data_IF_909875136062
#
_entry.id   IF_909875136062
#
_cell.length_a   1.000
_cell.length_b   1.000
_cell.length_c   1.000
_cell.angle_alpha   90.00
_cell.angle_beta   90.00
_cell.angle_gamma   90.00
#
_symmetry.space_group_name_H-M   'P 1'
#
loop_
_entity.id
_entity.type
_entity.pdbx_description
1 polymer ?
#
# COMPACT_ATOMS: atom_id res chain seq x y z
N UNK A 1 18.78 8.33 -0.27
CA UNK A 1 19.07 7.36 -0.12
C UNK A 1 17.65 7.54 1.44
N UNK A 2 17.30 6.60 1.28
CA UNK A 2 15.92 6.77 2.76
C UNK A 2 16.62 5.83 4.14
N UNK A 3 16.46 7.01 5.32
CA UNK A 3 17.12 6.95 6.61
C UNK A 3 17.19 5.36 6.71
N UNK A 4 17.97 4.45 7.52
CA UNK A 4 17.33 3.10 7.86
C UNK A 4 16.32 3.62 9.16
N UNK A 5 15.90 2.30 9.50
CA UNK A 5 14.40 2.36 10.05
C UNK A 5 15.19 2.85 11.72
N UNK A 6 14.70 3.26 12.59
CA UNK A 6 15.30 3.37 14.06
C UNK A 6 14.99 2.32 15.18
N UNK A 7 13.85 1.68 14.44
CA UNK A 7 13.62 0.05 14.95
C UNK A 7 13.81 -0.71 13.61
N UNK A 8 14.52 -1.69 14.08
CA UNK A 8 14.92 -2.53 13.04
C UNK A 8 14.24 -3.74 12.47
N UNK A 9 13.45 -4.19 11.46
CA UNK A 9 12.79 -5.34 11.69
C UNK A 9 13.29 -6.39 11.75
N UNK A 10 12.78 -7.36 12.73
CA UNK A 10 13.81 -8.43 13.23
C UNK A 10 13.26 -10.01 12.21
N UNK A 11 13.72 -10.60 12.06
CA UNK A 11 13.54 -11.87 11.48
C UNK A 11 12.99 -12.93 12.88
N UNK A 12 12.48 -13.83 12.13
CA UNK A 12 11.64 -15.03 12.98
C UNK A 12 12.77 -15.46 14.17
N UNK A 13 14.12 -15.43 13.79
CA UNK A 13 15.40 -15.75 14.39
C UNK A 13 15.88 -15.02 15.41
N UNK A 14 14.93 -13.51 15.47
CA UNK A 14 15.58 -12.49 16.39
C UNK A 14 17.01 -12.12 15.60
N UNK A 15 17.04 -11.74 14.25
CA UNK A 15 18.12 -11.24 13.49
C UNK A 15 17.85 -10.10 13.09
N UNK A 16 18.69 -8.72 13.46
CA UNK A 16 18.78 -7.37 12.59
C UNK A 16 19.28 -7.02 12.43
N UNK A 17 19.09 -6.39 11.19
CA UNK A 17 20.65 -5.44 10.19
C UNK A 17 20.34 -4.01 11.44
N UNK A 18 21.69 -3.77 11.69
CA UNK A 18 22.37 -2.49 12.61
C UNK A 18 22.51 -1.36 11.37
N UNK A 19 21.84 -0.31 11.61
CA UNK A 19 21.77 0.58 10.66
C UNK A 19 23.24 1.38 10.72
N UNK A 20 23.97 1.27 11.81
CA UNK A 20 25.42 2.03 11.51
C UNK A 20 26.20 1.04 11.06
N UNK A 21 26.31 0.28 10.92
CA UNK A 21 27.37 -0.96 11.02
C UNK A 21 26.90 -1.94 9.67
N UNK A 22 25.93 -1.81 9.06
CA UNK A 22 25.16 -2.41 8.40
C UNK A 22 25.37 -4.47 8.62
N UNK A 23 25.42 -4.62 9.98
CA UNK A 23 25.77 -6.01 10.01
C UNK A 23 24.91 -6.56 10.65
N UNK A 24 24.81 -7.78 10.82
CA UNK A 24 23.40 -8.93 11.09
C UNK A 24 23.80 -8.89 12.60
N UNK A 25 23.44 -9.19 13.76
CA UNK A 25 23.23 -8.64 14.91
C UNK A 25 21.79 -9.25 15.22
N UNK A 26 21.69 -10.13 16.43
CA UNK A 26 21.16 -10.27 17.48
C UNK A 26 21.07 -8.88 18.54
N UNK A 27 20.53 -8.06 18.67
CA UNK A 27 20.26 -7.07 19.36
C UNK A 27 20.33 -7.48 20.85
N UNK A 28 20.54 -6.30 21.75
CA UNK A 28 20.43 -6.84 23.26
C UNK A 28 19.11 -6.43 23.77
N UNK A 29 18.85 -7.52 24.37
CA UNK A 29 17.76 -7.87 25.32
C UNK A 29 17.48 -7.63 27.01
N UNK A 30 16.39 -7.11 27.67
CA UNK A 30 16.00 -7.24 28.82
C UNK A 30 16.15 -8.17 29.51
N UNK A 31 16.83 -8.86 30.48
CA UNK A 31 16.46 -9.56 31.04
C UNK A 31 14.72 -9.62 32.03
N UNK A 32 14.31 -10.31 32.75
CA UNK A 32 13.05 -10.19 33.67
C UNK A 32 13.59 -9.73 35.05
N UNK A 33 14.60 -9.72 35.15
CA UNK A 33 15.54 -9.16 36.45
C UNK A 33 16.07 -7.58 36.35
N UNK A 34 15.89 -7.45 34.75
CA UNK A 34 16.54 -5.57 34.75
C UNK A 34 17.62 -5.97 33.94
N UNK A 35 18.50 -6.77 33.92
CA UNK A 35 19.90 -7.05 33.63
C UNK A 35 19.79 -7.01 31.80
N UNK A 36 20.79 -6.74 31.22
CA UNK A 36 21.14 -6.49 30.11
C UNK A 36 21.67 -7.72 29.58
N UNK A 37 21.39 -8.52 28.33
CA UNK A 37 21.72 -9.28 27.37
C UNK A 37 22.80 -8.72 26.53
N UNK A 38 23.82 -8.88 26.23
CA UNK A 38 24.90 -8.48 25.24
C UNK A 38 23.85 -8.71 23.79
N UNK A 39 24.71 -7.98 23.05
CA UNK A 39 24.00 -8.01 21.58
C UNK A 39 25.47 -9.52 21.12
N UNK A 40 25.25 -9.73 20.06
CA UNK A 40 25.31 -11.26 19.01
C UNK A 40 25.55 -10.82 17.83
N UNK A 41 26.79 -10.77 17.24
CA UNK A 41 27.45 -10.87 15.79
C UNK A 41 27.01 -12.14 15.41
N UNK A 42 26.59 -12.26 13.78
CA UNK A 42 26.32 -13.23 13.20
C UNK A 42 27.19 -13.72 12.55
N UNK A 43 27.71 -14.79 11.96
CA UNK A 43 29.24 -15.22 10.77
C UNK A 43 28.01 -14.56 9.24
N UNK A 44 29.08 -13.66 8.36
CA UNK A 44 28.50 -13.42 7.61
C UNK A 44 28.04 -14.81 6.57
N UNK A 45 26.53 -14.59 5.57
CA UNK A 45 26.33 -15.38 4.98
C UNK A 45 25.70 -16.97 5.89
N UNK A 46 25.63 -16.77 6.92
CA UNK A 46 24.76 -17.58 7.97
C UNK A 46 23.45 -17.84 7.64
N UNK A 47 22.67 -18.06 7.87
CA UNK A 47 20.77 -18.25 7.83
C UNK A 47 20.64 -18.92 8.16
N UNK A 48 20.02 -18.94 9.24
CA UNK A 48 18.74 -20.31 10.46
C UNK A 48 18.01 -20.95 9.53
N UNK A 49 17.81 -21.49 9.58
CA UNK A 49 16.36 -22.23 9.19
C UNK A 49 15.45 -21.87 9.45
N UNK A 50 14.78 -21.39 10.45
CA UNK A 50 13.94 -20.32 10.28
C UNK A 50 13.66 -19.40 9.58
N UNK A 51 14.98 -18.64 8.73
CA UNK A 51 14.65 -17.49 7.74
C UNK A 51 14.89 -17.82 6.81
N UNK A 52 15.09 -19.69 6.24
CA UNK A 52 15.48 -19.97 4.90
C UNK A 52 13.72 -19.97 4.32
N UNK A 53 14.00 -19.26 3.12
CA UNK A 53 12.93 -18.91 2.75
C UNK A 53 12.27 -20.14 1.63
N UNK A 54 10.94 -20.36 0.92
CA UNK A 54 11.09 -20.97 -0.20
C UNK A 54 11.39 -20.22 -1.41
N UNK A 55 11.52 -20.89 -2.67
CA UNK A 55 11.63 -20.07 -3.66
C UNK A 55 10.43 -19.29 -4.25
N UNK A 56 10.80 -18.03 -3.99
CA UNK A 56 9.59 -17.36 -4.74
C UNK A 56 10.11 -16.51 -6.16
N UNK A 57 9.75 -16.63 -7.20
CA UNK A 57 10.02 -15.72 -8.37
C UNK A 57 9.54 -14.61 -8.40
N UNK A 58 10.22 -13.60 -8.74
CA UNK A 58 10.67 -12.22 -8.50
C UNK A 58 9.25 -11.59 -8.87
N UNK A 59 7.94 -12.08 -9.43
CA UNK A 59 6.74 -11.51 -9.88
C UNK A 59 5.51 -12.07 -8.60
N UNK A 60 5.66 -13.13 -8.49
CA UNK A 60 5.02 -13.41 -6.76
C UNK A 60 5.60 -12.72 -5.80
N UNK A 61 7.32 -12.42 -5.62
CA UNK A 61 7.35 -11.39 -3.85
C UNK A 61 6.76 -10.35 -4.50
N UNK A 62 6.88 -9.52 -5.53
CA UNK A 62 5.93 -8.34 -5.59
C UNK A 62 4.16 -8.53 -5.44
N UNK A 63 3.70 -9.88 -5.49
CA UNK A 63 2.66 -9.74 -5.62
C UNK A 63 2.21 -9.84 -4.35
N UNK A 64 3.30 -10.03 -3.07
CA UNK A 64 3.06 -10.69 -2.04
C UNK A 64 3.61 -9.41 -1.41
N UNK A 65 4.22 -8.55 -1.61
CA UNK A 65 4.58 -7.45 -1.33
C UNK A 65 3.52 -6.60 -0.75
N UNK A 66 2.45 -6.39 -2.25
CA UNK A 66 1.72 -5.53 -2.70
C UNK A 66 0.22 -6.22 -2.24
N UNK A 67 -0.02 -7.28 -1.46
CA UNK A 67 -1.23 -7.99 -1.24
C UNK A 67 -1.70 -7.00 0.03
N UNK A 68 -2.85 -6.60 -0.22
CA UNK A 68 -3.76 -6.38 0.65
C UNK A 68 -4.16 -6.98 1.71
N UNK A 69 -4.48 -7.15 2.74
CA UNK A 69 -4.81 -8.22 3.69
C UNK A 69 -6.48 -8.65 3.48
N UNK A 70 -6.38 -10.23 3.44
CA UNK A 70 -7.60 -11.06 3.08
C UNK A 70 -8.87 -9.81 3.56
N UNK A 71 -9.58 -9.87 2.61
CA UNK A 71 -10.90 -9.11 2.81
C UNK A 71 -11.16 -7.86 3.19
N UNK A 72 -9.90 -7.16 2.14
CA UNK A 72 -9.81 -5.67 1.52
C UNK A 72 -10.41 -5.82 -0.08
N UNK A 73 -11.62 -5.39 0.61
CA UNK A 73 -11.72 -4.31 -1.44
C UNK A 73 -10.89 -3.44 -1.88
N UNK A 74 -10.57 -3.34 -2.85
CA UNK A 74 -9.92 -2.13 -3.70
C UNK A 74 -10.81 -1.11 -3.77
N UNK A 75 -10.80 -0.01 -3.05
CA UNK A 75 -11.19 1.14 -2.94
C UNK A 75 -12.37 1.19 -1.89
N UNK A 76 -12.50 0.28 -1.14
CA UNK A 76 -13.64 0.41 0.31
C UNK A 76 -13.22 1.21 1.36
N UNK A 77 -14.11 2.47 1.74
CA UNK A 77 -13.52 2.59 3.00
C UNK A 77 -14.27 2.44 3.74
N UNK A 78 -14.01 1.73 4.84
CA UNK A 78 -15.26 1.43 5.68
C UNK A 78 -15.78 2.95 6.81
N UNK A 79 -16.98 3.25 6.50
CA UNK A 79 -17.92 4.27 7.06
C UNK A 79 -18.04 4.47 8.50
N UNK A 80 -16.89 4.33 9.17
CA UNK A 80 -16.80 4.51 10.92
C UNK A 80 -15.56 4.42 11.63
N UNK A 81 -14.61 4.66 10.60
CA UNK A 81 -13.00 5.05 10.82
C UNK A 81 -13.15 6.44 10.28
N UNK A 82 -13.97 7.27 9.94
CA UNK A 82 -13.84 8.48 10.03
C UNK A 82 -13.76 9.73 11.14
N UNK A 83 -12.83 9.14 11.47
CA UNK A 83 -11.74 10.10 12.29
C UNK A 83 -12.16 11.70 12.04
N UNK A 84 -13.05 12.20 12.57
CA UNK A 84 -13.36 14.05 12.72
C UNK A 84 -12.72 14.46 11.59
N UNK A 85 -12.94 14.47 10.41
CA UNK A 85 -12.32 15.48 9.39
C UNK A 85 -12.81 16.93 10.29
N UNK A 86 -11.91 17.64 11.16
CA UNK A 86 -12.26 19.44 11.37
C UNK A 86 -11.41 19.92 10.01
N UNK A 87 -12.29 20.55 9.39
CA UNK A 87 -11.95 21.75 8.44
C UNK A 87 -11.79 21.34 6.70
N UNK A 88 -13.06 22.34 6.07
CA UNK A 88 -12.70 22.74 4.35
C UNK A 88 -13.13 21.33 3.01
N UNK A 89 -14.06 21.99 3.12
CA UNK A 89 -14.42 21.90 1.96
C UNK A 89 -13.13 22.29 0.78
N UNK A 90 -13.02 21.65 0.14
CA UNK A 90 -12.91 22.31 -1.42
C UNK A 90 -12.39 21.25 -2.54
N UNK A 91 -13.65 20.78 -3.26
CA UNK A 91 -13.20 19.63 -4.48
C UNK A 91 -12.27 20.23 -5.18
N UNK A 92 -11.07 19.16 -5.74
CA UNK A 92 -10.41 19.69 -6.54
C UNK A 92 -10.85 20.47 -7.66
N UNK A 93 -10.46 21.08 -8.09
CA UNK A 93 -10.19 21.81 -9.87
C UNK A 93 -10.85 20.58 -10.78
N UNK A 94 -11.73 20.56 -11.56
CA UNK A 94 -11.72 19.80 -12.89
C UNK A 94 -10.25 19.65 -13.71
N UNK A 95 -9.35 18.85 -13.79
CA UNK A 95 -8.82 18.73 -14.49
C UNK A 95 -9.00 19.17 -16.10
N UNK A 96 -8.10 19.85 -17.09
CA UNK A 96 -8.86 20.04 -18.40
C UNK A 96 -9.32 18.28 -19.21
N UNK A 97 -8.45 17.40 -18.72
CA UNK A 97 -9.24 16.25 -19.26
C UNK A 97 -10.63 15.89 -18.87
N UNK A 98 -10.92 16.06 -17.17
CA UNK A 98 -12.24 16.01 -16.92
C UNK A 98 -13.61 16.88 -17.76
N UNK A 99 -13.46 17.91 -18.07
CA UNK A 99 -14.06 19.16 -19.09
C UNK A 99 -14.19 18.99 -20.17
N UNK A 100 -12.93 18.08 -20.82
CA UNK A 100 -13.14 17.37 -22.31
C UNK A 100 -14.58 16.03 -22.45
N UNK A 101 -14.28 15.31 -21.28
CA UNK A 101 -15.38 13.37 -20.84
C UNK A 101 -16.45 14.78 -20.78
N UNK A 102 -16.79 15.15 -20.13
CA UNK A 102 -17.97 15.84 -19.35
C UNK A 102 -18.86 16.75 -20.90
N UNK A 103 -17.53 17.01 -21.56
CA UNK A 103 -18.73 17.87 -22.69
C UNK A 103 -18.76 16.78 -23.79
N UNK A 104 -18.18 15.91 -24.15
CA UNK A 104 -17.92 14.77 -24.68
C UNK A 104 -19.58 13.91 -24.49
N UNK A 105 -19.68 13.96 -23.53
CA UNK A 105 -20.78 12.72 -22.61
C UNK A 105 -22.48 13.65 -22.86
N UNK A 106 -22.14 15.30 -22.61
CA UNK A 106 -23.10 16.27 -22.67
C UNK A 106 -23.87 16.11 -24.31
N UNK A 107 -22.94 16.05 -25.40
CA UNK A 107 -23.06 15.77 -26.76
C UNK A 107 -23.60 14.46 -27.20
N UNK A 108 -22.93 13.68 -26.80
CA UNK A 108 -23.37 12.11 -26.83
C UNK A 108 -25.00 11.91 -26.36
N UNK A 109 -25.27 12.46 -25.37
CA UNK A 109 -26.60 12.73 -24.55
C UNK A 109 -27.63 13.16 -25.43
N UNK A 110 -27.19 14.29 -26.14
CA UNK A 110 -28.10 15.34 -26.93
C UNK A 110 -28.01 14.54 -28.31
N UNK A 111 -27.41 13.96 -28.97
CA UNK A 111 -27.20 13.29 -29.87
C UNK A 111 -28.47 12.22 -29.82
N UNK A 112 -28.17 10.99 -28.82
CA UNK A 112 -28.59 10.37 -28.31
C UNK A 112 -30.23 10.45 -28.25
N UNK A 113 -30.71 11.97 -27.70
CA UNK A 113 -31.83 12.50 -27.41
C UNK A 113 -32.32 12.80 -28.51
N UNK A 114 -32.13 13.40 -29.46
CA UNK A 114 -32.24 13.90 -30.65
C UNK A 114 -32.35 12.75 -31.64
N UNK A 115 -32.06 11.38 -31.59
CA UNK A 115 -32.02 10.43 -32.34
C UNK A 115 -33.07 9.72 -31.88
N UNK A 116 -33.72 9.63 -30.63
CA UNK A 116 -34.78 8.94 -30.14
C UNK A 116 -36.13 9.92 -29.86
N UNK A 117 -36.03 11.04 -30.85
CA UNK A 117 -36.70 12.36 -31.18
C UNK A 117 -37.20 11.89 -32.26
N UNK A 118 -36.65 11.91 -33.21
CA UNK A 118 -36.58 11.68 -34.88
C UNK A 118 -37.38 10.23 -35.31
N UNK A 119 -36.92 9.07 -33.98
CA UNK A 119 -37.34 7.74 -34.29
C UNK A 119 -39.19 7.55 -33.68
N UNK A 120 -39.61 8.50 -33.15
CA UNK A 120 -40.95 8.93 -32.70
C UNK A 120 -41.77 9.73 -33.46
N UNK A 121 -41.07 10.59 -34.14
CA UNK A 121 -42.33 11.57 -35.06
C UNK A 121 -42.70 10.83 -36.73
N UNK A 122 -42.35 10.07 -37.05
CA UNK A 122 -42.40 9.81 -38.08
C UNK A 122 -42.80 9.02 -38.83
N UNK A 123 -44.07 8.21 -37.99
CA UNK A 123 -45.10 7.37 -38.13
C UNK A 123 -46.60 8.45 -37.75
N UNK A 124 -46.92 9.36 -38.85
CA UNK A 124 -48.06 9.73 -39.21
C UNK A 124 -48.19 10.49 -40.51
#
# INVERSE_FOLDING_TARGET
MSRPPVFAEQTASGIAVDPRTLERVIPESKRADGSVRKQLRIRPGFTPQEDVTRFRGTRQQAMDAAALPKGHILGWVAPSSAAQPKGKTSAPPPNKNAKKRASQRAKKAAEKAEAVKDSWEDED
#
